data_IF_257602881634
#
_entry.id   IF_257602881634
#
_cell.length_a   1.000
_cell.length_b   1.000
_cell.length_c   1.000
_cell.angle_alpha   90.00
_cell.angle_beta   90.00
_cell.angle_gamma   90.00
#
_symmetry.space_group_name_H-M   'P 1'
#
loop_
_entity.id
_entity.type
_entity.pdbx_description
1 polymer ?
#
# COMPACT_ATOMS: atom_id res chain seq x y z
N UNK A 1 21.25 -1.81 3.30
CA UNK A 1 21.26 -1.57 4.56
C UNK A 1 20.48 0.10 4.57
N UNK A 2 19.48 0.55 5.04
CA UNK A 2 19.34 1.81 4.83
C UNK A 2 20.09 2.89 5.09
N UNK A 3 20.68 3.99 4.48
CA UNK A 3 21.27 5.09 4.94
C UNK A 3 20.13 6.55 5.13
N UNK A 4 19.03 6.74 4.87
CA UNK A 4 17.95 7.84 5.10
C UNK A 4 17.07 7.05 5.94
N UNK A 5 16.86 7.32 6.88
CA UNK A 5 15.90 6.93 7.77
C UNK A 5 14.19 7.90 8.00
N UNK A 6 14.07 8.88 7.15
CA UNK A 6 13.49 9.89 6.62
C UNK A 6 12.05 9.09 6.53
N UNK A 7 10.75 9.24 6.82
CA UNK A 7 9.45 8.55 6.38
C UNK A 7 9.61 9.34 4.62
N UNK A 8 9.48 8.29 4.16
CA UNK A 8 8.99 8.39 2.46
C UNK A 8 7.66 8.72 2.20
N UNK A 9 7.88 10.56 1.51
CA UNK A 9 6.28 10.93 1.59
C UNK A 9 6.58 11.59 0.14
N UNK A 10 5.32 11.75 -0.67
CA UNK A 10 4.86 12.19 -2.13
C UNK A 10 6.00 12.96 -2.29
N UNK A 11 6.31 14.07 -1.18
CA UNK A 11 7.29 15.06 -1.38
C UNK A 11 8.95 14.25 -1.72
N UNK A 12 8.90 13.70 -0.66
CA UNK A 12 10.31 12.79 -0.74
C UNK A 12 10.57 11.90 -2.43
N UNK A 13 9.68 11.67 -2.54
CA UNK A 13 9.50 10.27 -3.95
C UNK A 13 9.71 11.68 -4.88
N UNK A 14 9.25 12.69 -5.08
CA UNK A 14 9.01 13.86 -6.20
C UNK A 14 10.78 14.49 -6.22
N UNK A 15 11.38 14.56 -4.66
CA UNK A 15 13.07 14.86 -4.95
C UNK A 15 13.95 14.14 -5.78
N UNK A 16 13.06 12.55 -4.90
CA UNK A 16 13.99 11.30 -5.49
C UNK A 16 14.13 11.23 -6.96
N UNK A 17 13.07 11.62 -7.56
CA UNK A 17 12.71 11.81 -9.04
C UNK A 17 13.61 12.82 -9.57
N UNK A 18 13.52 14.04 -8.89
CA UNK A 18 14.69 14.87 -9.37
C UNK A 18 16.07 15.32 -9.13
N UNK A 19 16.52 14.07 -8.40
CA UNK A 19 17.50 14.02 -8.09
C UNK A 19 18.30 12.18 -9.00
N UNK A 20 17.47 11.89 -9.85
CA UNK A 20 17.92 10.87 -10.83
C UNK A 20 17.87 9.86 -9.67
N UNK A 21 17.96 9.70 -8.24
CA UNK A 21 17.51 8.67 -7.90
C UNK A 21 16.68 7.53 -8.18
N UNK A 22 16.53 6.34 -7.92
CA UNK A 22 15.26 5.01 -8.27
C UNK A 22 14.86 4.76 -7.29
N UNK A 23 13.35 4.89 -7.24
CA UNK A 23 12.40 4.59 -6.49
C UNK A 23 12.22 2.98 -6.72
N UNK A 24 12.60 2.22 -5.16
CA UNK A 24 11.66 1.00 -5.26
C UNK A 24 10.89 0.15 -4.84
N UNK A 25 9.82 -0.18 -4.93
CA UNK A 25 8.46 -1.00 -4.58
C UNK A 25 8.55 -2.32 -4.74
N UNK A 26 7.88 -3.08 -3.91
CA UNK A 26 7.39 -4.32 -3.58
C UNK A 26 6.19 -4.23 -2.42
N UNK A 27 5.33 -5.42 -3.27
CA UNK A 27 4.39 -5.78 -2.64
C UNK A 27 4.51 -6.77 -1.35
N UNK A 28 3.31 -5.99 -0.60
CA UNK A 28 3.47 -6.82 0.89
C UNK A 28 1.98 -7.16 1.29
N UNK A 29 1.65 -8.19 1.51
CA UNK A 29 0.00 -8.33 1.92
C UNK A 29 0.18 -8.55 3.58
N UNK A 30 1.15 -9.00 4.63
CA UNK A 30 1.22 -8.84 5.77
C UNK A 30 1.99 -7.99 6.97
N UNK A 31 2.04 -8.03 7.92
CA UNK A 31 2.55 -7.83 9.04
C UNK A 31 4.24 -7.85 9.14
N UNK A 32 4.17 -9.30 9.15
CA UNK A 32 5.82 -9.82 9.16
C UNK A 32 6.44 -9.45 7.92
N UNK A 33 6.23 -9.49 7.07
CA UNK A 33 6.72 -9.16 5.36
C UNK A 33 7.01 -7.72 5.25
N UNK A 34 5.71 -7.06 5.75
CA UNK A 34 6.02 -5.49 5.47
C UNK A 34 7.32 -5.06 6.54
N UNK A 35 7.22 -5.49 7.42
CA UNK A 35 8.59 -5.21 8.39
C UNK A 35 9.49 -5.36 7.70
N UNK A 36 9.93 -6.67 7.17
CA UNK A 36 11.14 -6.87 6.40
C UNK A 36 11.22 -5.93 5.38
N UNK A 37 10.10 -6.24 4.43
CA UNK A 37 10.90 -5.53 3.33
C UNK A 37 10.90 -3.62 3.32
N UNK A 38 10.16 -3.38 5.00
CA UNK A 38 10.48 -1.74 5.27
C UNK A 38 11.87 -1.74 5.82
N UNK A 39 13.13 -3.09 6.36
CA UNK A 39 14.02 -2.88 6.64
C UNK A 39 15.05 -2.76 5.71
N UNK A 40 14.35 -3.71 4.91
CA UNK A 40 15.49 -3.85 3.68
C UNK A 40 15.49 -2.37 2.51
N UNK A 41 14.28 -1.48 3.01
CA UNK A 41 14.82 0.08 2.44
C UNK A 41 14.19 0.27 1.69
N UNK A 42 12.86 -0.56 1.09
CA UNK A 42 12.00 -0.16 -0.03
C UNK A 42 11.61 1.24 0.62
N UNK A 43 11.44 1.80 -0.77
CA UNK A 43 10.85 2.90 -0.78
C UNK A 43 9.23 2.94 -0.56
N UNK A 44 8.53 2.20 -0.89
CA UNK A 44 7.13 1.54 -1.23
C UNK A 44 6.72 0.39 -1.33
N UNK A 45 5.94 0.32 -0.28
CA UNK A 45 4.90 -0.78 -0.33
C UNK A 45 4.24 -0.84 -0.54
N UNK A 46 3.51 -1.66 -1.52
CA UNK A 46 2.39 -1.73 -2.35
C UNK A 46 1.29 -3.13 -1.49
N UNK A 47 0.23 -2.76 -1.37
CA UNK A 47 -1.11 -3.53 -0.74
C UNK A 47 -1.83 -3.69 -2.08
N UNK A 48 -1.38 -4.83 -2.89
CA UNK A 48 -2.11 -4.52 -4.33
C UNK A 48 -3.15 -5.76 -3.89
N UNK A 49 -4.30 -5.39 -5.43
CA UNK A 49 -5.47 -6.48 -5.17
C UNK A 49 -5.25 -8.14 -5.61
N UNK A 50 -4.06 -7.92 -6.08
CA UNK A 50 -3.28 -9.50 -6.30
C UNK A 50 -3.40 -10.10 -4.72
N UNK A 51 -3.73 -9.44 -3.57
CA UNK A 51 -3.99 -10.34 -2.45
C UNK A 51 -5.08 -11.34 -2.56
N UNK A 52 -5.96 -11.20 -3.77
CA UNK A 52 -6.98 -11.83 -4.30
C UNK A 52 -6.40 -13.53 -4.67
N UNK A 53 -5.86 -13.44 -5.17
CA UNK A 53 -4.83 -14.14 -5.90
C UNK A 53 -3.73 -14.75 -5.07
N UNK A 54 -2.99 -14.41 -3.77
CA UNK A 54 -1.63 -15.01 -3.39
C UNK A 54 -2.27 -15.40 -2.02
N UNK A 55 -3.25 -14.74 -1.07
CA UNK A 55 -3.23 -14.56 -0.11
C UNK A 55 -5.09 -15.35 -0.09
N UNK A 56 -5.52 -15.60 -0.81
CA UNK A 56 -6.95 -15.94 -1.01
C UNK A 56 -7.23 -17.14 -2.08
N UNK A 57 -6.45 -17.02 -2.46
CA UNK A 57 -6.01 -18.48 -3.95
C UNK A 57 -7.00 -18.23 -5.33
N UNK A 58 -7.61 -17.01 -5.58
CA UNK A 58 -8.63 -16.76 -6.42
C UNK A 58 -8.09 -16.72 -7.78
N UNK A 59 -8.40 -16.88 -8.35
CA UNK A 59 -8.31 -17.06 -9.88
C UNK A 59 -8.04 -15.70 -11.15
N UNK A 60 -8.79 -14.29 -10.27
CA UNK A 60 -8.99 -13.34 -10.33
C UNK A 60 -8.72 -12.26 -9.41
N UNK A 61 -8.52 -10.65 -9.64
CA UNK A 61 -8.35 -9.88 -8.26
C UNK A 61 -9.77 -9.35 -8.27
N UNK A 62 -10.59 -9.61 -9.43
CA UNK A 62 -12.34 -9.65 -8.67
C UNK A 62 -13.33 -9.98 -7.13
N UNK A 63 -12.43 -11.01 -6.47
CA UNK A 63 -13.61 -10.84 -5.75
C UNK A 63 -12.96 -10.27 -4.66
N UNK A 64 -11.90 -9.75 -4.63
CA UNK A 64 -11.46 -9.35 -2.83
C UNK A 64 -12.33 -7.83 -3.07
N UNK A 65 -12.60 -7.86 -1.29
CA UNK A 65 -13.45 -6.63 -1.08
C UNK A 65 -13.05 -5.80 -0.28
N UNK A 66 -13.43 -4.58 -0.41
CA UNK A 66 -12.91 -3.04 0.17
C UNK A 66 -11.99 -3.88 1.36
N UNK A 67 -12.95 -4.50 2.55
CA UNK A 67 -12.95 -4.96 3.91
C UNK A 67 -12.11 -5.77 3.88
N UNK A 68 -11.58 -6.40 3.28
CA UNK A 68 -10.33 -7.67 2.87
C UNK A 68 -9.21 -6.79 2.75
N UNK A 69 -9.06 -5.49 1.94
CA UNK A 69 -7.95 -4.95 1.43
C UNK A 69 -7.59 -3.99 3.19
N UNK A 70 -8.81 -3.40 3.04
CA UNK A 70 -8.23 -2.55 4.19
C UNK A 70 -7.70 -3.52 5.37
N UNK A 71 -8.26 -5.19 5.55
CA UNK A 71 -7.51 -5.64 6.44
C UNK A 71 -5.68 -5.73 6.34
N UNK A 72 -5.53 -6.14 4.86
CA UNK A 72 -4.31 -6.44 4.87
C UNK A 72 -3.48 -5.02 5.01
N UNK A 73 -3.48 -3.83 4.42
CA UNK A 73 -2.96 -2.67 4.82
C UNK A 73 -3.49 -2.12 5.88
N UNK A 74 -3.69 -2.68 6.29
CA UNK A 74 -3.82 -2.31 8.28
C UNK A 74 -2.56 -3.36 8.73
N UNK A 75 -2.34 -4.18 8.22
CA UNK A 75 -1.16 -5.42 9.30
C UNK A 75 -0.45 -4.69 8.19
N UNK A 76 0.00 -4.14 7.39
CA UNK A 76 1.39 -3.63 6.57
C UNK A 76 1.66 -2.23 7.18
N UNK A 77 0.89 -1.51 7.02
CA UNK A 77 0.53 -0.28 7.93
C UNK A 77 1.33 -0.56 9.37
N UNK A 78 0.81 -1.69 9.89
CA UNK A 78 1.90 -1.69 11.39
C UNK A 78 2.97 -1.98 11.86
N UNK A 79 3.31 -2.76 10.55
CA UNK A 79 5.05 -2.99 10.38
C UNK A 79 5.87 -2.28 9.75
N UNK A 80 5.18 -1.03 9.34
CA UNK A 80 6.12 -0.11 8.54
C UNK A 80 6.46 1.33 8.95
N UNK A 81 7.68 1.91 9.01
CA UNK A 81 8.30 2.77 9.78
C UNK A 81 9.01 3.86 8.83
N UNK A 82 9.36 3.65 8.20
CA UNK A 82 9.85 4.40 6.95
C UNK A 82 9.23 3.94 5.23
N UNK A 83 8.94 3.30 4.80
CA UNK A 83 8.11 3.09 3.31
C UNK A 83 6.83 3.83 3.34
N UNK A 84 6.63 4.21 2.32
CA UNK A 84 5.21 4.96 1.75
C UNK A 84 4.39 3.82 1.79
N UNK A 85 3.18 3.58 2.45
CA UNK A 85 2.36 2.13 1.78
C UNK A 85 1.01 3.11 0.79
N UNK A 86 0.94 2.12 -0.12
CA UNK A 86 -0.03 2.17 -1.54
C UNK A 86 -0.52 0.97 -1.13
N UNK A 87 -2.19 1.22 -1.21
CA UNK A 87 -3.18 0.14 -1.36
C UNK A 87 -4.07 0.91 -2.86
N UNK A 88 -4.36 -0.56 -3.01
CA UNK A 88 -4.91 -0.58 -4.26
C UNK A 88 -6.78 -0.43 -3.91
N UNK A 89 -7.42 0.23 -4.54
CA UNK A 89 -8.46 -0.12 -4.29
C UNK A 89 -9.54 -1.19 -5.46
N UNK A 90 -10.14 -2.26 -4.56
CA UNK A 90 -10.67 -2.85 -5.53
C UNK A 90 -11.36 -2.91 -6.40
N UNK A 91 -11.52 -3.51 -7.35
CA UNK A 91 -12.59 -3.96 -8.49
C UNK A 91 -14.22 -3.17 -7.54
N UNK A 92 -15.05 -2.30 -8.46
CA UNK A 92 -15.98 -2.12 -8.02
C UNK A 92 -16.35 -0.77 -6.75
N UNK A 93 -14.76 -0.12 -6.05
CA UNK A 93 -14.81 0.95 -4.94
C UNK A 93 -14.88 1.84 -5.91
N UNK A 94 -14.80 2.19 -7.02
CA UNK A 94 -14.38 3.70 -8.03
C UNK A 94 -14.89 3.74 -8.84
N UNK A 95 -15.37 2.24 -9.94
CA UNK A 95 -16.17 2.73 -10.99
C UNK A 95 -17.13 3.01 -10.94
N UNK A 96 -17.65 2.30 -9.88
CA UNK A 96 -19.42 2.96 -10.09
C UNK A 96 -20.04 4.33 -10.38
N UNK A 97 -19.43 5.52 -9.05
CA UNK A 97 -19.28 6.97 -9.55
C UNK A 97 -18.28 7.66 -8.47
N UNK A 98 -18.25 8.39 -8.96
CA UNK A 98 -16.75 9.73 -8.32
C UNK A 98 -16.98 9.65 -6.99
N UNK A 99 -18.21 9.65 -5.92
CA UNK A 99 -18.44 9.67 -4.91
C UNK A 99 -18.34 8.41 -4.23
N UNK A 100 -18.54 7.29 -4.72
CA UNK A 100 -18.15 6.05 -4.19
C UNK A 100 -16.85 5.73 -4.14
N UNK A 101 -16.29 5.93 -5.68
CA UNK A 101 -14.85 6.34 -5.10
C UNK A 101 -14.09 7.18 -4.00
N UNK A 102 -14.39 8.06 -3.85
CA UNK A 102 -13.82 8.82 -2.89
C UNK A 102 -14.28 8.58 -1.21
N UNK A 103 -15.51 8.18 -1.14
CA UNK A 103 -16.09 7.73 0.02
C UNK A 103 -15.24 6.50 0.51
N UNK A 104 -14.69 5.68 -0.83
CA UNK A 104 -14.27 4.56 -0.20
C UNK A 104 -13.03 4.56 0.12
N UNK A 105 -12.06 5.66 -0.64
CA UNK A 105 -10.43 6.05 -0.20
C UNK A 105 -10.32 6.22 0.97
N UNK A 106 -11.57 7.00 1.55
CA UNK A 106 -11.41 8.29 2.86
C UNK A 106 -11.80 7.00 3.24
N UNK A 107 -12.57 5.38 3.41
CA UNK A 107 -12.69 4.76 4.10
C UNK A 107 -11.34 4.12 5.12
N UNK A 108 -10.96 3.69 3.59
CA UNK A 108 -9.31 3.16 3.50
C UNK A 108 -8.70 3.81 4.45
N UNK A 109 -8.29 5.34 4.21
CA UNK A 109 -7.27 5.63 4.98
C UNK A 109 -7.52 6.06 6.27
N UNK A 110 -9.16 6.59 6.74
CA UNK A 110 -9.94 6.37 8.05
C UNK A 110 -9.56 4.83 8.63
N UNK A 111 -9.35 4.01 8.01
CA UNK A 111 -9.53 2.77 9.05
C UNK A 111 -7.85 1.73 9.05
N UNK A 112 -7.16 2.72 8.17
CA UNK A 112 -5.62 1.65 7.48
C UNK A 112 -5.10 2.96 8.72
N UNK A 113 -5.04 4.18 8.97
CA UNK A 113 -4.80 5.19 9.66
C UNK A 113 -3.50 5.67 8.93
N UNK A 114 -2.48 4.69 9.35
CA UNK A 114 -0.40 5.35 8.43
C UNK A 114 -0.32 4.98 7.26
N UNK A 115 -0.84 5.75 6.19
CA UNK A 115 -0.66 5.82 5.08
C UNK A 115 -0.48 7.54 4.25
N UNK A 116 -0.38 7.27 2.94
CA UNK A 116 -0.52 8.30 2.32
C UNK A 116 -1.41 8.12 1.21
#
# INVERSE_FOLDING_TARGET
MVEDTRKVTTKRLREMKQQGKRIAMLTSYDFTMAKIVDQAGMDIILVGDSASNVMAGNLTTLPITLDQMIYHARSVARGVKRAMVVCDMPFGTYQVSREEGIRNACRIRQRVGRML
#
